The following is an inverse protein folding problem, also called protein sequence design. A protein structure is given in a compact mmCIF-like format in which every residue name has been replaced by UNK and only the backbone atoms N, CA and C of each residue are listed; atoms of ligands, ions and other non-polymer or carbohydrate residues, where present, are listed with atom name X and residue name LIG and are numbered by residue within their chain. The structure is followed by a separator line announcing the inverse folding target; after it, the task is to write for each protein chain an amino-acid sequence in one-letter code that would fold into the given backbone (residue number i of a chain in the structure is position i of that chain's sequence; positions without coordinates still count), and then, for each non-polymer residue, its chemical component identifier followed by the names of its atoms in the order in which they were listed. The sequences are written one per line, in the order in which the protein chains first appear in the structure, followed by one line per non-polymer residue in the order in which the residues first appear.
data_IF_101756152336
#
_entry.id   IF_101756152336
#
_cell.length_a   1.000
_cell.length_b   1.000
_cell.length_c   1.000
_cell.angle_alpha   90.00
_cell.angle_beta   90.00
_cell.angle_gamma   90.00
#
_symmetry.space_group_name_H-M   'P 1'
#
loop_
_entity.id
_entity.type
_entity.pdbx_description
1 polymer ?
#
# COMPACT_ATOMS: atom_id res chain seq x y z
N UNK A 1 -20.88 -19.67 -16.03
CA UNK A 1 -20.58 -20.31 -14.05
C UNK A 1 -19.87 -18.88 -13.62
N UNK A 2 -20.90 -18.96 -12.46
CA UNK A 2 -20.36 -17.97 -11.55
C UNK A 2 -19.18 -18.56 -10.34
N UNK A 3 -17.98 -18.40 -10.93
CA UNK A 3 -17.09 -18.81 -9.89
C UNK A 3 -17.23 -18.03 -8.42
N UNK A 4 -17.65 -18.96 -7.54
CA UNK A 4 -17.59 -18.36 -6.17
C UNK A 4 -16.07 -17.90 -5.58
N UNK A 5 -16.11 -16.76 -5.77
CA UNK A 5 -14.73 -16.16 -5.10
C UNK A 5 -14.47 -16.04 -4.32
N UNK A 6 -15.32 -16.50 -2.80
CA UNK A 6 -15.53 -16.12 -1.56
C UNK A 6 -14.38 -17.26 -0.67
N UNK A 7 -14.12 -18.30 -1.41
CA UNK A 7 -13.06 -19.39 -0.67
C UNK A 7 -11.60 -18.97 -0.86
N UNK A 8 -11.21 -17.95 -1.67
CA UNK A 8 -9.74 -17.39 -2.20
C UNK A 8 -9.54 -16.25 -1.08
N UNK A 9 -9.03 -16.42 -0.04
CA UNK A 9 -8.43 -15.51 1.17
C UNK A 9 -7.72 -14.82 0.48
N UNK A 10 -7.38 -14.09 -0.66
CA UNK A 10 -6.45 -13.75 -1.21
C UNK A 10 -7.27 -12.45 -2.08
N UNK A 11 -8.51 -12.93 -2.14
CA UNK A 11 -9.08 -11.71 -2.78
C UNK A 11 -10.19 -11.17 -1.88
N UNK A 12 -10.60 -11.65 -0.60
CA UNK A 12 -11.50 -11.58 0.25
C UNK A 12 -10.52 -10.32 0.79
N UNK A 13 -9.27 -10.72 1.22
CA UNK A 13 -8.52 -9.38 1.60
C UNK A 13 -8.10 -8.06 0.91
N UNK A 14 -8.09 -8.64 -0.14
CA UNK A 14 -8.33 -7.62 -1.41
C UNK A 14 -9.44 -6.86 -1.80
N UNK A 15 -10.69 -7.31 -1.51
CA UNK A 15 -11.54 -6.76 -1.26
C UNK A 15 -11.75 -6.12 -0.16
N UNK A 16 -11.43 -6.11 1.09
CA UNK A 16 -11.34 -4.87 2.06
C UNK A 16 -10.77 -3.94 1.86
N UNK A 17 -9.88 -4.36 0.83
CA UNK A 17 -8.79 -2.94 0.71
C UNK A 17 -9.49 -2.07 -0.55
N UNK A 18 -10.27 -2.67 -1.20
CA UNK A 18 -10.82 -2.35 -2.50
C UNK A 18 -11.88 -1.05 -1.68
N UNK A 19 -12.61 -1.26 -0.81
CA UNK A 19 -13.67 -0.94 -0.61
C UNK A 19 -13.70 0.45 -0.23
N UNK A 20 -12.44 1.24 -0.47
CA UNK A 20 -11.77 2.47 -0.42
C UNK A 20 -12.83 3.24 -1.45
N UNK A 21 -13.04 2.35 -2.79
CA UNK A 21 -13.01 3.52 -3.55
C UNK A 21 -14.82 3.38 -3.52
N UNK A 22 -15.37 2.70 -2.56
CA UNK A 22 -17.09 2.90 -2.51
C UNK A 22 -17.79 3.23 -1.36
N UNK A 23 -16.62 4.35 -0.53
CA UNK A 23 -17.08 4.48 0.80
C UNK A 23 -17.20 6.77 -0.04
N UNK A 24 -18.79 6.44 -0.53
CA UNK A 24 -19.34 7.56 -1.17
C UNK A 24 -19.80 8.73 -0.13
N UNK A 25 -19.79 8.35 0.91
CA UNK A 25 -19.52 9.72 2.01
C UNK A 25 -18.51 10.40 2.12
N UNK A 26 -17.28 9.87 1.26
CA UNK A 26 -16.06 10.97 1.56
C UNK A 26 -15.67 11.85 0.01
N UNK A 27 -15.43 12.82 0.15
CA UNK A 27 -14.54 13.57 -1.20
C UNK A 27 -13.54 12.93 -1.66
N UNK A 28 -13.02 12.65 -0.80
CA UNK A 28 -11.08 11.87 -0.79
C UNK A 28 -11.06 10.93 0.50
N UNK A 29 -10.40 9.85 -0.12
CA UNK A 29 -9.95 8.99 1.36
C UNK A 29 -8.48 8.77 0.75
N UNK A 30 -7.36 8.41 1.94
CA UNK A 30 -6.37 8.01 1.94
C UNK A 30 -6.38 6.31 2.43
N UNK A 31 -6.07 5.61 2.24
CA UNK A 31 -6.14 4.04 2.65
C UNK A 31 -4.56 4.31 2.55
N UNK A 32 -4.04 3.29 3.79
CA UNK A 32 -2.28 2.87 4.50
C UNK A 32 -2.80 1.76 4.81
N UNK A 33 -1.66 0.84 4.07
CA UNK A 33 -1.62 -0.55 5.30
C UNK A 33 -1.56 -0.91 6.55
N UNK A 34 -1.91 -1.96 6.86
CA UNK A 34 -1.45 -1.95 8.62
C UNK A 34 -0.15 -2.28 8.78
N UNK A 35 0.63 -2.59 7.65
CA UNK A 35 2.03 -3.05 8.52
C UNK A 35 3.14 -1.59 8.13
N UNK A 36 2.69 0.00 8.49
CA UNK A 36 3.17 1.17 8.10
C UNK A 36 3.63 1.81 9.25
N UNK A 37 4.13 2.71 9.30
CA UNK A 37 4.38 3.60 10.29
C UNK A 37 4.71 4.98 10.20
N UNK A 38 3.81 5.92 9.95
CA UNK A 38 3.44 7.62 9.81
C UNK A 38 5.23 7.69 10.42
N UNK A 39 5.81 8.99 10.25
CA UNK A 39 7.17 9.45 10.44
C UNK A 39 6.60 11.28 10.38
N UNK A 40 5.86 11.48 9.23
CA UNK A 40 5.94 12.79 9.48
C UNK A 40 4.29 13.01 8.85
N UNK A 41 4.08 14.20 8.95
CA UNK A 41 2.43 14.66 8.52
C UNK A 41 2.27 14.28 6.99
N UNK A 42 0.95 13.62 6.37
CA UNK A 42 1.14 13.67 4.86
C UNK A 42 -0.56 14.28 4.23
N UNK A 43 -1.23 14.83 4.85
CA UNK A 43 -2.48 16.00 5.59
C UNK A 43 -2.67 16.48 3.20
N UNK A 44 -1.71 16.86 3.12
CA UNK A 44 -1.09 17.06 1.79
C UNK A 44 -1.82 15.71 0.73
N UNK A 45 -1.95 14.90 1.04
CA UNK A 45 -2.29 13.75 0.08
C UNK A 45 -3.86 13.91 -0.39
N UNK A 46 -4.29 14.36 0.74
CA UNK A 46 -5.84 14.95 0.59
C UNK A 46 -6.18 15.71 -0.58
N UNK A 47 -5.09 16.49 -0.96
CA UNK A 47 -4.88 17.35 -2.14
C UNK A 47 -4.61 16.85 -3.27
N UNK A 48 -4.41 15.68 -3.59
CA UNK A 48 -3.74 14.86 -4.94
C UNK A 48 -4.56 15.37 -6.04
N UNK A 49 -4.49 15.99 -7.19
CA UNK A 49 -5.15 16.30 -7.82
C UNK A 49 -5.78 14.97 -8.64
N UNK A 50 -6.73 14.06 -8.68
CA UNK A 50 -7.69 12.85 -9.37
C UNK A 50 -8.31 13.73 -9.98
N UNK A 51 -8.69 12.69 -10.82
CA UNK A 51 -10.05 12.75 -11.68
C UNK A 51 -11.45 12.87 -11.06
N UNK A 52 -12.28 13.67 -11.50
CA UNK A 52 -13.97 13.62 -10.54
C UNK A 52 -14.34 12.56 -10.69
N UNK A 53 -14.98 12.26 -9.76
CA UNK A 53 -16.14 11.03 -9.57
C UNK A 53 -17.11 11.03 -10.72
N UNK A 54 -17.47 11.94 -11.62
CA UNK A 54 -17.98 12.00 -12.81
C UNK A 54 -17.48 11.64 -13.97
N UNK A 55 -16.54 11.58 -14.08
CA UNK A 55 -15.63 10.44 -14.73
C UNK A 55 -15.64 9.33 -14.85
N UNK A 56 -16.04 8.88 -13.52
CA UNK A 56 -16.16 7.02 -13.89
C UNK A 56 -15.84 6.29 -13.82
N UNK A 57 -14.24 6.62 -13.47
CA UNK A 57 -12.87 5.93 -13.21
C UNK A 57 -12.46 5.48 -14.63
N UNK A 58 -13.11 6.70 -16.08
CA UNK A 58 -12.52 6.63 -17.48
C UNK A 58 -11.48 7.52 -17.82
N UNK A 59 -10.71 8.68 -16.41
CA UNK A 59 -9.43 9.29 -16.36
C UNK A 59 -8.40 8.78 -16.74
N UNK A 60 -7.21 9.46 -16.76
CA UNK A 60 -6.07 9.43 -16.31
C UNK A 60 -5.45 9.05 -14.67
N UNK A 61 -6.50 9.80 -14.02
CA UNK A 61 -5.63 10.29 -12.77
C UNK A 61 -7.02 9.65 -11.76
N UNK A 62 -7.21 8.03 -11.93
CA UNK A 62 -8.51 7.43 -11.27
C UNK A 62 -8.04 7.20 -9.60
N UNK A 63 -6.75 6.87 -9.44
CA UNK A 63 -6.97 7.30 -8.28
C UNK A 63 -5.05 7.44 -8.01
N UNK A 64 -4.64 7.92 -6.71
CA UNK A 64 -3.12 8.11 -6.87
C UNK A 64 -2.33 6.88 -5.90
N UNK A 65 -1.03 6.59 -6.28
CA UNK A 65 -0.69 5.53 -5.52
C UNK A 65 1.17 5.67 -5.80
N UNK A 66 1.67 5.00 -4.88
CA UNK A 66 3.67 4.77 -5.55
C UNK A 66 3.84 3.95 -6.32
N UNK A 67 4.71 3.67 -7.50
CA UNK A 67 4.91 2.42 -8.04
C UNK A 67 5.88 1.77 -6.89
N UNK A 68 5.93 -0.01 -7.67
CA UNK A 68 6.03 -0.78 -6.91
C UNK A 68 7.87 -1.23 -7.45
N UNK A 69 8.30 -1.73 -6.41
CA UNK A 69 9.68 -1.35 -6.47
C UNK A 69 10.22 -3.01 -7.65
N UNK A 70 10.34 -2.42 -8.98
CA UNK A 70 10.71 -3.01 -10.01
C UNK A 70 11.96 -3.90 -9.54
N UNK A 71 12.88 -3.47 -9.01
CA UNK A 71 14.16 -4.10 -8.80
C UNK A 71 14.49 -5.68 -8.13
N UNK A 72 13.50 -6.46 -7.85
CA UNK A 72 13.41 -7.59 -7.30
C UNK A 72 13.98 -7.62 -6.59
N UNK A 73 14.58 -6.97 -5.26
CA UNK A 73 16.14 -7.32 -4.88
C UNK A 73 15.95 -8.42 -4.46
N UNK A 74 15.13 -9.18 -4.23
CA UNK A 74 15.08 -10.84 -3.90
C UNK A 74 14.48 -12.02 -4.32
N UNK A 75 14.78 -11.65 -5.96
CA UNK A 75 15.04 -12.16 -6.95
C UNK A 75 14.05 -13.36 -7.32
N UNK A 76 12.44 -12.72 -6.70
CA UNK A 76 11.08 -13.34 -6.73
C UNK A 76 10.72 -14.07 -8.35
N UNK A 77 10.73 -15.22 -8.37
CA UNK A 77 10.18 -15.58 -9.76
C UNK A 77 9.11 -14.57 -10.47
N UNK A 78 8.30 -14.65 -9.61
CA UNK A 78 6.58 -13.82 -10.11
C UNK A 78 7.13 -12.31 -10.43
N UNK A 79 8.18 -11.66 -10.16
CA UNK A 79 8.07 -10.24 -10.75
C UNK A 79 8.33 -10.36 -12.19
N UNK A 80 7.44 -9.83 -13.28
CA UNK A 80 7.71 -9.65 -14.63
C UNK A 80 9.32 -8.51 -14.81
N UNK A 81 9.55 -9.06 -15.88
CA UNK A 81 10.56 -8.68 -16.19
C UNK A 81 10.67 -7.05 -16.65
N UNK A 82 9.46 -7.05 -17.02
CA UNK A 82 8.80 -5.24 -17.95
C UNK A 82 7.49 -5.07 -16.88
N UNK A 83 7.67 -4.69 -15.54
CA UNK A 83 6.83 -4.63 -14.65
C UNK A 83 6.77 -2.77 -14.45
N UNK A 84 7.10 -2.11 -15.58
CA UNK A 84 6.81 -0.51 -15.77
C UNK A 84 5.40 -0.54 -15.62
N UNK A 85 4.67 0.59 -14.69
CA UNK A 85 3.46 1.09 -14.41
C UNK A 85 2.64 -0.18 -13.58
N UNK A 86 3.36 -0.95 -12.89
CA UNK A 86 2.91 -1.45 -11.20
C UNK A 86 2.89 -0.63 -10.14
N UNK A 87 1.72 -0.86 -9.68
CA UNK A 87 1.51 0.45 -8.37
C UNK A 87 2.01 -0.40 -7.27
N UNK A 88 2.20 0.60 -6.64
CA UNK A 88 2.26 -0.55 -4.96
C UNK A 88 0.77 -0.19 -4.42
N UNK A 89 -0.01 -0.90 -4.04
CA UNK A 89 -1.31 -0.60 -3.20
C UNK A 89 -0.86 -0.27 -1.83
N UNK A 90 0.57 -0.46 -1.18
CA UNK A 90 -0.05 0.05 0.43
C UNK A 90 -0.16 1.46 0.52
N UNK A 91 -0.04 2.37 -0.41
CA UNK A 91 -0.71 3.55 -0.01
C UNK A 91 -2.15 4.06 -1.37
N UNK A 92 -3.22 4.23 -1.37
CA UNK A 92 -4.23 4.20 -1.99
C UNK A 92 -4.72 5.61 -1.32
N UNK A 93 -4.62 6.66 -2.94
CA UNK A 93 -5.70 8.13 -2.70
C UNK A 93 -6.29 8.09 -3.84
N UNK A 94 -7.78 7.98 -3.57
CA UNK A 94 -9.11 7.68 -3.94
C UNK A 94 -10.39 8.71 -3.76
N UNK A 95 -11.15 9.19 -4.95
CA UNK A 95 -11.97 9.75 -4.64
C UNK A 95 -13.03 8.70 -5.07
N UNK A 96 -13.92 8.04 -4.55
CA UNK A 96 -15.09 7.40 -4.13
C UNK A 96 -15.74 7.61 -5.45
N UNK A 97 -16.41 6.40 -6.23
CA UNK A 97 -17.22 6.58 -7.16
C UNK A 97 -17.78 5.72 -7.71
N UNK A 98 -19.17 5.29 -7.91
CA UNK A 98 -19.67 4.24 -7.86
C UNK A 98 -19.27 3.29 -9.41
N UNK A 99 -18.70 4.50 -10.43
CA UNK A 99 -18.43 4.21 -11.72
C UNK A 99 -16.74 3.19 -11.72
N UNK A 100 -15.93 3.98 -10.84
CA UNK A 100 -14.71 3.68 -10.71
C UNK A 100 -15.08 2.25 -9.60
N UNK A 101 -15.76 2.13 -8.82
CA UNK A 101 -15.81 0.95 -8.47
C UNK A 101 -16.50 -0.58 -9.27
N UNK A 102 -17.47 0.19 -9.62
CA UNK A 102 -18.20 -0.85 -11.42
C UNK A 102 -16.96 -1.20 -11.51
N UNK A 103 -16.33 -0.59 -12.20
CA UNK A 103 -15.25 -1.00 -13.07
C UNK A 103 -14.15 -2.25 -12.35
N UNK A 104 -13.63 -1.84 -10.91
CA UNK A 104 -13.31 -2.66 -10.25
C UNK A 104 -13.63 -4.22 -9.85
N UNK A 105 -15.23 -4.12 -9.67
CA UNK A 105 -15.64 -5.07 -9.19
C UNK A 105 -16.12 -5.78 -10.59
N UNK A 106 -16.32 -5.16 -11.52
CA UNK A 106 -16.74 -5.88 -12.90
C UNK A 106 -15.80 -7.05 -13.28
N UNK A 107 -13.73 -6.00 -13.63
CA UNK A 107 -12.97 -7.32 -13.62
C UNK A 107 -12.49 -8.08 -12.55
N UNK A 108 -12.77 -7.45 -11.28
CA UNK A 108 -12.42 -8.73 -10.34
C UNK A 108 -13.99 -9.92 -10.70
N UNK A 109 -14.73 -10.34 -11.24
CA UNK A 109 -15.79 -11.04 -11.29
C UNK A 109 -15.41 -11.73 -12.68
N UNK A 110 -14.45 -11.33 -13.78
CA UNK A 110 -14.26 -12.09 -14.81
C UNK A 110 -12.47 -12.03 -15.31
N UNK A 111 -11.92 -11.56 -14.05
CA UNK A 111 -10.24 -11.82 -14.20
C UNK A 111 -10.29 -13.50 -13.28
N UNK A 112 -8.72 -14.12 -14.17
CA UNK A 112 -8.22 -15.21 -13.95
C UNK A 112 -7.35 -15.15 -12.89
N UNK A 113 -7.74 -15.08 -11.76
CA UNK A 113 -7.29 -14.22 -10.21
C UNK A 113 -6.26 -15.34 -9.86
N UNK A 114 -5.97 -16.48 -10.80
CA UNK A 114 -4.91 -18.01 -9.91
C UNK A 114 -3.19 -17.39 -10.23
N UNK A 115 -3.21 -16.50 -10.94
CA UNK A 115 -1.57 -16.13 -10.71
C UNK A 115 -1.39 -14.69 -10.14
N UNK A 116 -2.07 -14.01 -9.49
CA UNK A 116 -2.17 -13.19 -8.57
C UNK A 116 -1.29 -13.43 -7.20
N UNK A 117 -0.18 -12.82 -7.30
CA UNK A 117 0.00 -13.30 -5.92
C UNK A 117 0.19 -11.65 -4.86
N UNK A 118 -0.17 -10.37 -5.12
CA UNK A 118 -0.63 -9.31 -4.65
C UNK A 118 -2.20 -9.13 -5.37
N UNK A 119 -2.85 -9.16 -5.31
CA UNK A 119 -4.31 -9.53 -5.94
C UNK A 119 -4.68 -8.03 -6.30
N UNK A 120 -5.17 -7.21 -4.60
CA UNK A 120 -5.02 -5.79 -5.14
C UNK A 120 -4.20 -5.05 -5.85
N UNK A 121 -2.68 -5.24 -5.73
CA UNK A 121 -2.23 -4.53 -6.75
C UNK A 121 -2.02 -4.90 -8.10
N UNK A 122 -2.29 -6.41 -8.44
CA UNK A 122 -2.49 -6.86 -9.83
C UNK A 122 -3.75 -6.52 -10.09
N UNK A 123 -4.76 -6.26 -9.73
CA UNK A 123 -6.47 -6.09 -10.82
C UNK A 123 -5.40 -4.24 -10.69
N UNK A 124 -5.89 -3.31 -9.89
CA UNK A 124 -5.15 -2.05 -10.16
C UNK A 124 -4.58 -1.50 -10.77
N UNK A 125 -3.04 -2.16 -10.93
CA UNK A 125 -2.52 -1.96 -12.51
C UNK A 125 -3.07 -2.77 -13.48
N UNK A 126 -3.27 -3.60 -13.33
CA UNK A 126 -4.28 -3.55 -15.01
C UNK A 126 -5.29 -3.35 -15.27
N UNK A 127 -6.28 -3.19 -14.55
CA UNK A 127 -7.07 -2.31 -15.21
C UNK A 127 -6.97 -0.57 -15.37
N UNK A 128 -6.45 0.35 -14.37
CA UNK A 128 -6.32 1.34 -14.73
C UNK A 128 -4.44 1.33 -15.04
N UNK A 129 -4.05 0.73 -15.96
CA UNK A 129 -2.71 0.82 -16.46
C UNK A 129 -2.96 1.96 -16.91
N UNK A 130 -1.32 2.72 -16.32
CA UNK A 130 -1.10 4.20 -16.57
C UNK A 130 -2.37 4.95 -16.84
N UNK A 131 -3.36 4.85 -15.68
CA UNK A 131 -4.51 5.99 -15.27
C UNK A 131 -4.39 6.06 -13.86
N UNK A 132 -2.98 6.24 -13.59
CA UNK A 132 -2.97 6.91 -11.86
C UNK A 132 -2.16 7.68 -11.39
N UNK A 133 -2.02 8.10 -10.56
CA UNK A 133 -1.38 9.55 -9.96
C UNK A 133 -0.15 8.90 -9.28
N UNK A 134 0.87 9.20 -10.18
CA UNK A 134 2.19 8.51 -9.24
C UNK A 134 2.66 9.53 -8.05
N UNK A 135 2.69 8.90 -7.23
CA UNK A 135 3.12 9.67 -5.74
C UNK A 135 4.83 9.62 -5.32
N UNK A 136 5.62 10.52 -4.65
CA UNK A 136 6.62 10.18 -4.29
C UNK A 136 7.10 8.55 -3.27
N UNK A 137 8.00 8.34 -3.53
CA UNK A 137 8.48 7.17 -2.63
C UNK A 137 8.27 7.58 -1.09
N UNK A 138 8.44 8.58 -0.80
CA UNK A 138 8.88 8.96 0.69
C UNK A 138 7.51 8.35 1.38
N UNK A 139 5.85 8.47 0.40
CA UNK A 139 5.02 8.24 1.03
C UNK A 139 4.14 6.59 1.59
N UNK A 140 4.89 6.28 0.64
CA UNK A 140 5.14 4.64 1.11
C UNK A 140 6.37 3.95 0.89
N UNK A 141 7.10 4.19 1.32
CA UNK A 141 8.48 4.05 1.40
C UNK A 141 8.95 2.51 1.94
N UNK A 142 9.04 1.60 0.73
CA UNK A 142 9.09 0.26 0.71
C UNK A 142 10.67 0.07 1.74
N UNK A 143 10.81 -0.61 2.46
CA UNK A 143 11.90 -1.17 3.54
C UNK A 143 13.21 -1.54 2.63
N UNK A 144 12.94 -2.46 1.92
CA UNK A 144 13.81 -3.09 1.17
C UNK A 144 14.57 -1.84 0.14
N UNK A 145 13.59 -0.55 0.03
CA UNK A 145 14.37 0.42 -1.27
C UNK A 145 15.96 1.06 -0.28
N UNK A 146 15.43 0.90 1.09
CA UNK A 146 16.83 1.47 2.01
C UNK A 146 17.96 0.57 2.00
N UNK A 147 18.17 -0.73 1.18
CA UNK A 147 18.79 -1.73 1.51
C UNK A 147 20.54 -0.89 0.56
N UNK A 148 21.26 -1.25 0.84
CA UNK A 148 22.75 -1.16 0.20
C UNK A 148 22.15 -1.98 -1.45
N UNK A 149 22.76 -1.10 -2.60
CA UNK A 149 23.10 -1.34 -3.94
C UNK A 149 21.07 -1.72 -4.60
N UNK A 150 20.13 -1.36 -3.40
CA UNK A 150 18.74 -0.80 -4.12
C UNK A 150 18.33 0.56 -4.77
N UNK A 151 18.07 1.20 -3.83
CA UNK A 151 17.66 2.36 -4.50
C UNK A 151 18.55 3.42 -3.19
N UNK A 152 19.88 3.25 -2.31
CA UNK A 152 19.90 3.83 -0.80
C UNK A 152 20.41 4.80 -1.94
N UNK A 153 21.20 5.24 -3.18
CA UNK A 153 22.02 6.49 -3.63
C UNK A 153 20.69 7.45 -3.61
N UNK A 154 19.18 7.33 -3.90
CA UNK A 154 17.96 8.40 -3.64
C UNK A 154 17.39 8.16 -2.40
N UNK A 155 17.62 7.36 -1.40
CA UNK A 155 17.12 6.92 -0.22
C UNK A 155 17.39 8.43 0.74
N UNK A 156 16.54 9.58 1.14
CA UNK A 156 16.74 10.02 2.11
C UNK A 156 16.20 10.20 3.76
N UNK A 157 16.49 9.38 5.06
CA UNK A 157 15.81 8.67 5.95
C UNK A 157 15.35 9.75 6.69
N UNK A 158 15.64 11.48 6.23
CA UNK A 158 14.69 12.49 7.00
C UNK A 158 13.56 13.17 6.16
N UNK A 159 13.21 12.34 4.70
CA UNK A 159 12.39 12.80 3.80
C UNK A 159 11.30 11.70 4.16
N UNK A 160 11.23 10.51 4.76
CA UNK A 160 10.52 9.38 4.42
C UNK A 160 9.64 9.53 5.52
N UNK A 161 8.06 10.02 5.00
CA UNK A 161 7.06 10.28 5.76
C UNK A 161 6.17 9.23 5.86
N UNK A 162 5.92 8.18 5.56
CA UNK A 162 5.59 6.68 6.00
C UNK A 162 6.46 5.68 5.32
N UNK A 163 6.89 4.66 6.22
CA UNK A 163 7.60 3.73 5.80
C UNK A 163 6.92 2.05 5.84
N UNK A 164 7.00 1.69 4.74
CA UNK A 164 6.10 0.35 4.70
C UNK A 164 6.83 -1.20 5.04
N UNK A 165 6.51 -1.93 5.86
CA UNK A 165 7.32 -3.22 6.45
C UNK A 165 6.56 -4.18 5.21
N UNK A 166 6.48 -3.97 3.82
CA UNK A 166 5.72 -5.34 3.13
C UNK A 166 5.87 -6.74 3.40
N UNK A 167 7.49 -6.97 3.96
CA UNK A 167 7.88 -8.25 3.85
C UNK A 167 8.48 -8.27 4.60
N UNK A 168 8.52 -9.83 4.95
CA UNK A 168 8.94 -9.94 6.46
C UNK A 168 10.30 -10.16 6.33
N UNK A 169 11.35 -9.92 7.50
CA UNK A 169 10.94 -10.17 9.09
C UNK A 169 9.66 -9.07 9.20
N UNK A 170 8.61 -8.96 9.73
CA UNK A 170 7.94 -7.68 10.36
C UNK A 170 8.95 -6.58 12.06
N UNK A 171 9.00 -5.71 12.20
CA UNK A 171 9.58 -5.18 13.53
C UNK A 171 9.23 -5.75 14.24
N UNK A 172 7.80 -6.31 14.54
CA UNK A 172 7.26 -6.81 15.62
C UNK A 172 7.80 -8.39 15.92
N UNK A 173 7.89 -9.00 14.89
CA UNK A 173 8.68 -9.99 14.84
C UNK A 173 9.88 -10.45 15.49
N UNK A 174 10.98 -9.58 15.54
CA UNK A 174 12.09 -9.39 15.89
C UNK A 174 11.93 -8.92 17.56
N UNK A 175 13.07 -10.30 18.38
CA UNK A 175 13.26 -9.56 19.92
C UNK A 175 14.52 -8.86 19.83
N UNK A 176 14.53 -7.81 20.11
CA UNK A 176 15.66 -6.68 20.33
C UNK A 176 16.42 -7.51 21.33
N UNK A 177 18.27 -7.30 20.76
CA UNK A 177 18.40 -6.27 20.11
C UNK A 177 19.20 -6.28 18.72
N UNK A 178 18.56 -7.71 18.03
CA UNK A 178 18.81 -8.05 16.89
C UNK A 178 17.92 -7.45 16.02
N UNK A 179 18.48 -6.37 15.26
CA UNK A 179 17.61 -6.31 14.19
C UNK A 179 18.67 -6.06 12.58
N UNK A 180 18.06 -6.86 12.02
CA UNK A 180 18.49 -7.41 10.66
C UNK A 180 17.65 -6.28 9.80
N UNK A 181 16.98 -5.67 9.62
CA UNK A 181 17.05 -4.44 8.98
C UNK A 181 16.86 -3.07 9.81
N UNK A 182 17.34 -1.87 9.81
CA UNK A 182 18.02 -0.78 10.20
C UNK A 182 16.35 -0.11 10.27
N UNK A 183 15.66 -0.07 9.68
CA UNK A 183 14.55 0.51 9.75
C UNK A 183 13.63 -0.26 11.12
N UNK A 184 14.22 -1.05 11.38
CA UNK A 184 13.28 -1.75 12.45
C UNK A 184 13.62 -1.24 13.54
N UNK A 185 15.13 -0.70 13.68
CA UNK A 185 15.19 0.27 15.17
C UNK A 185 14.29 1.83 15.15
N UNK A 186 13.74 1.75 14.42
CA UNK A 186 12.58 3.27 14.09
C UNK A 186 10.99 2.87 14.87
N UNK A 187 10.65 1.48 14.58
CA UNK A 187 9.51 1.15 15.13
C UNK A 187 10.21 1.14 16.29
N UNK A 188 11.08 0.05 16.85
CA UNK A 188 10.84 -0.29 17.95
C UNK A 188 11.13 0.53 18.86
N UNK A 189 11.70 1.73 18.24
CA UNK A 189 11.82 3.15 19.36
C UNK A 189 10.26 3.53 19.75
N UNK A 190 9.22 3.73 18.28
CA UNK A 190 8.20 4.48 18.05
C UNK A 190 7.04 3.48 19.88
N UNK A 191 7.62 2.09 19.58
CA UNK A 191 6.47 1.45 20.31
C UNK A 191 6.78 1.32 21.54
N UNK A 192 8.21 1.41 22.04
CA UNK A 192 8.72 2.16 22.93
C UNK A 192 8.04 3.10 23.72
N UNK A 193 8.27 3.89 23.14
CA UNK A 193 7.46 5.48 23.65
C UNK A 193 6.19 5.40 23.54
N UNK A 194 5.76 4.50 22.89
CA UNK A 194 3.82 4.55 22.92
C UNK A 194 3.65 3.67 24.04
N UNK A 195 4.24 2.59 24.68
CA UNK A 195 4.30 1.46 25.74
C UNK A 195 4.73 2.15 26.72
N UNK A 196 5.56 3.34 26.74
CA UNK A 196 5.50 4.11 28.52
C UNK A 196 4.08 5.32 27.93
N UNK A 197 4.25 5.82 27.42
CA UNK A 197 2.97 6.77 26.88
C UNK A 197 1.45 5.86 27.62
N UNK A 198 1.27 4.92 27.08
CA UNK A 198 -0.24 3.66 27.23
C UNK A 198 0.27 3.64 28.92
N UNK A 199 0.97 2.66 29.26
CA UNK A 199 1.44 2.81 30.86
C UNK A 199 0.91 3.79 31.73
N UNK A 200 1.58 5.01 31.25
CA UNK A 200 1.78 6.44 31.88
C UNK A 200 -0.54 6.81 31.87
N UNK A 201 -0.90 6.52 31.08
CA UNK A 201 -2.21 6.45 30.96
C UNK A 201 -3.09 5.19 32.02
N UNK A 202 -2.68 4.43 32.25
CA UNK A 202 -3.42 2.74 32.91
C UNK A 202 -3.54 1.79 31.88
N UNK A 203 -3.65 2.13 30.24
CA UNK A 203 -3.53 1.36 29.42
C UNK A 203 -2.49 0.00 29.37
N UNK A 204 -3.05 -1.09 29.46
CA UNK A 204 -2.53 -2.41 28.87
C UNK A 204 -2.34 -2.70 27.31
N UNK A 205 -1.59 -3.08 27.03
CA UNK A 205 -1.66 -3.87 25.77
C UNK A 205 -2.35 -5.31 25.93
N UNK A 206 -3.97 -5.37 25.72
CA UNK A 206 -4.11 -6.76 25.70
C UNK A 206 -3.42 -8.08 25.38
N UNK A 207 -3.63 -9.01 25.90
CA UNK A 207 -2.92 -10.37 25.67
C UNK A 207 -3.68 -10.88 27.00
#
# INVERSE_FOLDING_TARGET
MTTDLTQDRRLYDAWTKLIAFALYEYDHVVLLDCDMMVLHNMDELMDVELDPPEMGGKGKRVFGSTHACVCNPLKRPHYPADCWGLCNTGIIVTRPSEGTWKIITDSLATSNTADWIFADQSLLSEVFQYRWAPLPYIYNALKTKRWEGVHDAIWRDDRVKNIHYFLTPKPWDETPPVHADPTHAWWCALNAERKEHDKARGLTDGH
#
